data_IF_474482187060
#
_entry.id   IF_474482187060
#
_cell.length_a   1.000
_cell.length_b   1.000
_cell.length_c   1.000
_cell.angle_alpha   90.00
_cell.angle_beta   90.00
_cell.angle_gamma   90.00
#
_symmetry.space_group_name_H-M   'P 1'
#
loop_
_entity.id
_entity.type
_entity.pdbx_description
1 polymer ?
#
# COMPACT_ATOMS: atom_id res chain seq x y z
N UNK A 1 28.13 44.61 47.08
CA UNK A 1 28.45 44.21 45.83
C UNK A 1 29.09 42.89 46.23
N UNK A 2 28.60 41.61 46.55
CA UNK A 2 29.04 40.63 46.55
C UNK A 2 27.87 39.77 46.43
N UNK A 3 27.39 39.43 45.09
CA UNK A 3 26.61 38.72 44.99
C UNK A 3 26.23 38.22 43.61
N UNK A 4 27.01 38.62 42.39
CA UNK A 4 27.15 38.38 41.19
C UNK A 4 28.67 37.23 40.96
N UNK A 5 29.49 37.08 41.32
CA UNK A 5 29.84 36.59 41.24
C UNK A 5 29.60 34.32 41.53
N UNK A 6 28.56 33.83 42.00
CA UNK A 6 28.37 32.96 41.95
C UNK A 6 27.58 32.23 40.75
N UNK A 7 26.62 33.03 39.87
CA UNK A 7 25.98 32.66 38.34
C UNK A 7 26.89 32.13 37.78
N UNK A 8 28.12 32.68 37.41
CA UNK A 8 29.27 32.21 36.16
C UNK A 8 29.92 31.04 36.31
N UNK A 9 29.87 30.14 37.12
CA UNK A 9 30.24 29.27 37.87
C UNK A 9 29.49 27.98 36.95
N UNK A 10 28.18 28.56 37.73
CA UNK A 10 26.86 27.49 36.94
C UNK A 10 27.03 26.70 35.55
N UNK A 11 27.19 27.93 34.84
CA UNK A 11 27.37 27.81 33.35
C UNK A 11 28.00 27.01 32.90
N UNK A 12 29.27 26.86 33.58
CA UNK A 12 30.77 26.43 32.90
C UNK A 12 30.72 24.90 32.97
N UNK A 13 30.36 23.92 34.12
CA UNK A 13 29.83 22.93 34.28
C UNK A 13 28.88 22.36 33.60
N UNK A 14 27.95 22.72 32.94
CA UNK A 14 27.01 22.43 31.72
C UNK A 14 27.86 21.93 30.52
N UNK A 15 29.07 21.75 30.37
CA UNK A 15 29.30 21.90 28.84
C UNK A 15 30.35 20.29 29.08
N UNK A 16 30.18 19.85 29.82
CA UNK A 16 31.31 18.57 29.91
C UNK A 16 30.79 17.16 29.66
N UNK A 17 29.71 16.51 28.54
CA UNK A 17 29.10 15.91 28.48
C UNK A 17 28.97 15.55 27.29
N UNK A 18 29.95 15.71 26.17
CA UNK A 18 29.65 15.96 24.63
C UNK A 18 30.21 13.98 25.03
N UNK A 19 29.33 13.17 24.97
CA UNK A 19 28.98 11.85 24.93
C UNK A 19 29.01 11.45 23.17
N UNK A 20 30.53 11.29 21.84
CA UNK A 20 30.49 10.84 20.73
C UNK A 20 30.17 9.28 20.66
N UNK A 21 28.61 9.10 20.58
CA UNK A 21 28.25 7.87 20.19
C UNK A 21 28.23 7.93 18.86
N UNK A 22 29.07 7.08 17.66
CA UNK A 22 28.52 6.95 16.49
C UNK A 22 27.79 7.66 15.76
N UNK A 23 28.45 8.68 14.42
CA UNK A 23 27.55 8.92 13.05
C UNK A 23 27.37 7.91 12.55
N UNK A 24 25.54 7.99 12.67
CA UNK A 24 25.00 7.21 10.94
C UNK A 24 24.81 8.34 10.30
N UNK A 25 25.39 7.48 9.05
CA UNK A 25 25.26 8.98 8.02
C UNK A 25 24.11 8.52 6.91
N UNK A 26 23.15 9.81 7.60
CA UNK A 26 22.11 10.97 6.97
C UNK A 26 22.77 10.64 5.14
N UNK A 27 21.96 9.93 4.32
CA UNK A 27 22.05 11.21 2.92
C UNK A 27 20.77 10.73 2.92
N UNK A 28 21.19 12.54 2.81
CA UNK A 28 19.81 13.34 2.14
C UNK A 28 19.79 13.25 0.45
N UNK A 29 19.17 12.35 -0.03
CA UNK A 29 18.88 12.53 -1.56
C UNK A 29 17.98 13.58 -1.55
N UNK A 30 18.64 14.89 -1.92
CA UNK A 30 18.62 15.60 -3.03
C UNK A 30 18.12 15.07 -4.51
N UNK A 31 16.97 16.00 -4.49
CA UNK A 31 16.68 16.00 -5.73
C UNK A 31 18.24 16.24 -7.11
N UNK A 32 18.12 15.21 -7.75
CA UNK A 32 18.92 15.32 -8.87
C UNK A 32 18.21 15.15 -10.38
N UNK A 33 18.23 15.92 -10.42
CA UNK A 33 17.78 15.80 -12.40
C UNK A 33 19.05 14.61 -13.35
N UNK A 34 18.95 13.48 -13.09
CA UNK A 34 19.76 12.49 -13.64
C UNK A 34 18.85 12.39 -15.45
N UNK A 35 18.93 12.91 -15.99
CA UNK A 35 19.67 12.18 -17.69
C UNK A 35 19.93 11.06 -17.77
N UNK A 36 19.80 10.13 -17.59
CA UNK A 36 20.37 9.01 -17.63
C UNK A 36 20.23 8.14 -18.89
N UNK A 37 21.11 8.31 -20.10
CA UNK A 37 21.11 7.00 -20.99
C UNK A 37 21.67 6.11 -20.27
N UNK A 38 21.25 5.19 -19.28
CA UNK A 38 22.01 3.52 -18.89
C UNK A 38 21.77 2.58 -19.64
N UNK A 39 22.56 2.06 -20.62
CA UNK A 39 22.44 0.59 -21.27
C UNK A 39 22.51 -0.55 -20.09
N UNK A 40 21.47 -0.63 -18.91
CA UNK A 40 21.97 -1.35 -17.88
C UNK A 40 21.22 -3.02 -18.29
N UNK A 41 22.19 -4.17 -19.29
CA UNK A 41 21.62 -5.45 -19.03
C UNK A 41 21.83 -6.35 -18.20
N UNK A 42 20.74 -6.17 -17.08
CA UNK A 42 20.36 -6.73 -16.33
C UNK A 42 19.72 -8.34 -16.27
N UNK A 43 20.45 -9.29 -16.22
CA UNK A 43 19.62 -10.92 -16.31
C UNK A 43 19.36 -10.81 -14.72
N UNK A 44 17.88 -10.73 -14.51
CA UNK A 44 17.37 -11.13 -12.96
C UNK A 44 16.80 -12.08 -14.49
N UNK A 45 17.03 -13.68 -13.74
CA UNK A 45 16.44 -15.00 -14.38
C UNK A 45 15.45 -14.88 -13.08
N UNK A 46 14.18 -14.23 -13.04
CA UNK A 46 13.34 -14.56 -12.26
C UNK A 46 12.39 -14.81 -13.72
N UNK A 47 12.11 -16.12 -13.72
CA UNK A 47 11.13 -16.91 -14.39
C UNK A 47 10.54 -17.12 -13.47
N UNK A 48 9.23 -16.06 -13.49
CA UNK A 48 7.88 -15.79 -13.21
C UNK A 48 6.99 -16.57 -14.82
N UNK A 49 6.66 -17.61 -15.12
CA UNK A 49 5.59 -18.57 -16.36
C UNK A 49 4.58 -17.92 -15.14
N UNK A 50 4.38 -17.09 -15.75
CA UNK A 50 3.03 -16.70 -15.79
C UNK A 50 1.68 -17.33 -16.56
N UNK A 51 1.41 -18.35 -16.47
CA UNK A 51 0.38 -19.73 -17.42
C UNK A 51 -0.52 -19.49 -17.02
N UNK A 52 -1.08 -18.44 -16.48
CA UNK A 52 -2.57 -18.14 -15.98
C UNK A 52 -3.03 -16.87 -16.91
N UNK A 53 -3.77 -16.40 -17.32
CA UNK A 53 -4.39 -15.15 -17.39
C UNK A 53 -4.67 -14.20 -16.00
N UNK A 54 -3.34 -13.30 -15.87
CA UNK A 54 -3.33 -12.44 -15.08
C UNK A 54 -5.28 -11.87 -14.42
N UNK A 55 -5.07 -11.68 -13.10
CA UNK A 55 -6.21 -10.78 -13.21
C UNK A 55 -6.07 -9.25 -13.23
N UNK A 56 -6.41 -8.73 -14.44
CA UNK A 56 -6.23 -7.27 -14.24
C UNK A 56 -7.48 -6.71 -14.34
N UNK A 57 -7.04 -5.72 -13.71
CA UNK A 57 -8.14 -5.20 -12.84
C UNK A 57 -8.78 -3.56 -13.94
N UNK A 58 -9.85 -3.34 -14.24
CA UNK A 58 -10.36 -1.81 -14.72
C UNK A 58 -10.78 -0.89 -14.30
N UNK A 59 -10.36 0.07 -13.52
CA UNK A 59 -11.55 0.23 -12.13
C UNK A 59 -11.84 2.08 -12.57
N UNK A 60 -12.63 2.46 -12.07
CA UNK A 60 -13.20 3.69 -11.95
C UNK A 60 -12.44 4.47 -10.39
N UNK A 61 -11.71 5.58 -10.47
CA UNK A 61 -11.30 5.89 -9.23
C UNK A 61 -11.93 7.49 -9.00
N UNK A 62 -13.30 7.47 -8.02
CA UNK A 62 -14.00 9.21 -8.03
C UNK A 62 -13.06 9.48 -6.99
N UNK A 63 -12.78 10.74 -7.28
CA UNK A 63 -12.59 12.27 -6.35
C UNK A 63 -13.91 12.27 -5.66
N UNK A 64 -14.80 12.50 -4.84
CA UNK A 64 -15.55 13.02 -4.11
C UNK A 64 -15.32 13.97 -3.19
N UNK A 65 -16.79 14.79 -2.65
CA UNK A 65 -16.89 15.84 -1.88
C UNK A 65 -16.51 17.34 -2.00
N UNK A 66 -16.23 17.27 -3.62
CA UNK A 66 -15.64 18.62 -4.31
C UNK A 66 -14.86 18.84 -6.08
N UNK A 67 -14.82 19.42 -6.26
CA UNK A 67 -13.73 19.51 -7.18
C UNK A 67 -11.98 19.63 -7.30
N UNK A 68 -11.57 18.32 -7.09
CA UNK A 68 -10.28 18.40 -7.06
C UNK A 68 -9.30 19.44 -8.19
N UNK A 69 -8.55 20.36 -7.94
CA UNK A 69 -7.06 20.52 -8.97
C UNK A 69 -6.62 19.74 -9.72
N UNK A 70 -6.42 19.94 -10.81
CA UNK A 70 -5.35 19.16 -11.65
C UNK A 70 -4.06 18.67 -11.02
N UNK A 71 -3.85 19.75 -10.51
CA UNK A 71 -2.08 19.23 -9.69
C UNK A 71 -2.79 18.17 -8.56
N UNK A 72 -4.10 18.17 -7.81
CA UNK A 72 -3.84 16.92 -6.97
C UNK A 72 -4.55 15.55 -7.85
N UNK A 73 -5.32 15.67 -8.79
CA UNK A 73 -6.17 14.87 -9.58
C UNK A 73 -4.50 13.75 -10.55
N UNK A 74 -3.43 14.72 -10.87
CA UNK A 74 -2.04 14.17 -10.97
C UNK A 74 -1.12 13.48 -9.64
N UNK A 75 -1.31 14.30 -8.58
CA UNK A 75 -0.54 13.27 -7.30
C UNK A 75 -1.34 12.16 -6.96
N UNK A 76 -2.24 11.59 -7.37
CA UNK A 76 -3.14 10.66 -6.74
C UNK A 76 -2.73 9.68 -7.93
N UNK A 77 -2.78 9.92 -9.71
CA UNK A 77 -2.46 9.48 -10.43
C UNK A 77 -1.18 9.01 -10.53
N UNK A 78 -0.02 9.94 -9.75
CA UNK A 78 1.32 9.13 -9.90
C UNK A 78 1.26 8.07 -8.53
N UNK A 79 0.54 8.16 -7.98
CA UNK A 79 0.66 7.16 -6.82
C UNK A 79 0.17 5.76 -7.44
N UNK A 80 -0.56 5.85 -8.40
CA UNK A 80 -1.58 4.44 -8.77
C UNK A 80 -0.79 3.25 -9.14
N UNK A 81 0.27 3.29 -9.74
CA UNK A 81 1.19 2.64 -10.41
C UNK A 81 2.21 1.64 -9.21
N UNK A 82 2.41 2.26 -7.73
CA UNK A 82 2.68 1.82 -7.15
C UNK A 82 2.14 1.14 -6.26
N UNK A 83 0.72 1.34 -6.08
CA UNK A 83 -0.43 0.32 -5.67
C UNK A 83 -0.52 -1.03 -6.73
N UNK A 84 -0.77 -0.66 -8.16
CA UNK A 84 -0.66 -2.03 -9.09
C UNK A 84 0.59 -2.81 -8.52
N UNK A 85 1.78 -2.40 -8.60
CA UNK A 85 3.18 -2.79 -8.16
C UNK A 85 2.76 -3.83 -6.80
N UNK A 86 1.65 -3.41 -5.95
CA UNK A 86 1.92 -3.60 -4.84
C UNK A 86 0.69 -4.97 -4.79
N UNK A 87 -0.25 -4.84 -5.77
CA UNK A 87 -0.99 -6.31 -5.83
C UNK A 87 -0.13 -7.14 -6.82
N UNK A 88 0.79 -6.43 -7.58
CA UNK A 88 1.41 -7.98 -8.23
C UNK A 88 2.51 -8.43 -7.12
N UNK A 89 3.38 -7.91 -6.23
CA UNK A 89 3.90 -8.56 -5.50
C UNK A 89 3.11 -9.65 -4.53
N UNK A 90 2.16 -8.61 -4.18
CA UNK A 90 1.16 -9.46 -3.14
C UNK A 90 0.38 -10.97 -3.78
N UNK A 91 0.19 -10.82 -5.19
CA UNK A 91 -0.57 -11.68 -5.76
C UNK A 91 0.56 -12.50 -6.85
N UNK A 92 1.33 -12.42 -5.94
CA UNK A 92 2.76 -13.44 -7.15
C UNK A 92 2.55 -13.33 -8.26
N UNK A 93 2.71 -12.19 -9.05
CA UNK A 93 2.60 -11.73 -10.30
C UNK A 93 1.37 -12.00 -11.10
N UNK A 94 0.28 -12.79 -10.43
CA UNK A 94 -1.10 -12.92 -11.21
C UNK A 94 -2.02 -11.52 -10.70
N UNK A 95 -1.94 -10.54 -9.96
CA UNK A 95 -2.76 -9.44 -9.84
C UNK A 95 -2.08 -8.03 -10.18
N UNK A 96 -3.05 -7.19 -11.00
CA UNK A 96 -2.48 -5.96 -11.39
C UNK A 96 -3.36 -5.02 -11.55
N UNK A 97 -3.69 -3.76 -11.02
CA UNK A 97 -4.50 -2.72 -12.09
C UNK A 97 -4.17 -2.46 -13.09
N UNK A 98 -4.92 -2.26 -14.12
CA UNK A 98 -4.83 -2.64 -15.86
C UNK A 98 -5.10 -1.17 -16.48
N UNK A 99 -6.26 -0.97 -16.22
CA UNK A 99 -6.74 0.76 -16.17
C UNK A 99 -7.41 1.37 -15.17
N UNK A 100 -6.99 2.36 -14.64
CA UNK A 100 -8.10 3.75 -14.05
C UNK A 100 -8.32 4.43 -14.72
N UNK A 101 -9.75 4.87 -14.74
CA UNK A 101 -10.25 5.86 -14.76
C UNK A 101 -10.61 6.70 -13.38
N UNK A 102 -10.10 8.29 -13.34
CA UNK A 102 -9.67 8.95 -12.46
C UNK A 102 -11.18 9.68 -12.83
N UNK A 103 -11.63 9.74 -12.19
CA UNK A 103 -13.24 11.40 -12.02
C UNK A 103 -13.18 11.93 -10.68
N UNK A 104 -13.35 12.84 -11.38
CA UNK A 104 -13.31 14.08 -10.60
C UNK A 104 -14.87 14.56 -9.96
N UNK A 105 -15.32 15.18 -8.59
CA UNK A 105 -16.16 15.10 -8.56
C UNK A 105 -17.25 14.11 -8.49
N UNK A 106 -17.08 13.02 -8.52
CA UNK A 106 -18.08 12.15 -8.15
C UNK A 106 -17.95 11.34 -6.89
N UNK A 107 -19.59 10.38 -6.78
CA UNK A 107 -19.89 9.14 -5.75
C UNK A 107 -19.33 8.33 -6.43
N UNK A 108 -19.26 7.83 -7.48
CA UNK A 108 -19.69 6.67 -8.21
C UNK A 108 -18.45 5.96 -8.82
N UNK A 109 -17.93 5.39 -7.86
CA UNK A 109 -16.40 4.18 -8.59
C UNK A 109 -16.32 3.21 -7.69
N UNK A 110 -15.17 2.46 -8.41
CA UNK A 110 -14.89 1.32 -7.42
C UNK A 110 -13.43 1.59 -5.93
N UNK A 111 -13.37 2.72 -6.44
CA UNK A 111 -12.36 3.31 -5.42
C UNK A 111 -12.61 4.67 -5.38
N UNK A 112 -12.84 5.08 -4.31
CA UNK A 112 -13.50 6.77 -3.69
C UNK A 112 -12.14 7.59 -2.63
N UNK A 113 -12.27 8.80 -3.31
CA UNK A 113 -11.38 9.59 -2.50
C UNK A 113 -11.82 10.38 -1.82
N UNK A 114 -11.97 11.04 -0.89
CA UNK A 114 -12.54 12.87 -0.65
C UNK A 114 -11.44 13.54 -0.51
N UNK A 115 -12.32 15.00 -1.56
CA UNK A 115 -11.35 15.66 -2.14
C UNK A 115 -10.36 16.47 -0.82
N UNK A 116 -10.78 16.26 0.23
CA UNK A 116 -10.04 16.91 1.50
C UNK A 116 -8.63 15.73 2.03
N UNK A 117 -9.01 14.10 1.53
CA UNK A 117 -7.91 13.38 1.99
C UNK A 117 -7.48 12.82 0.96
N UNK A 118 -7.18 13.60 -0.39
CA UNK A 118 -6.28 13.43 -1.46
C UNK A 118 -4.80 13.74 -1.28
N UNK A 119 -4.16 14.87 0.05
CA UNK A 119 -2.81 15.05 0.38
C UNK A 119 -2.68 14.06 1.87
N UNK A 120 -3.82 12.73 2.22
CA UNK A 120 -3.42 12.13 3.43
C UNK A 120 -3.47 10.31 3.12
N UNK A 121 -2.50 10.16 3.72
CA UNK A 121 -2.99 8.10 3.60
C UNK A 121 -4.51 7.83 4.49
N UNK A 122 -4.59 8.40 5.10
CA UNK A 122 -6.25 8.12 6.39
C UNK A 122 -7.17 9.02 5.44
N UNK A 123 -8.36 8.52 5.97
CA UNK A 123 -9.45 8.86 5.31
C UNK A 123 -10.72 9.89 6.61
N UNK A 124 -9.55 10.04 7.31
CA UNK A 124 -10.17 10.62 8.92
C UNK A 124 -10.91 9.77 10.09
N UNK A 125 -11.28 10.44 11.63
CA UNK A 125 -11.51 9.87 12.15
C UNK A 125 -10.48 8.41 12.79
N UNK A 126 -9.61 8.16 12.35
CA UNK A 126 -8.63 7.57 12.55
C UNK A 126 -8.35 5.98 11.49
N UNK A 127 -9.21 6.00 10.40
CA UNK A 127 -9.35 5.19 9.50
C UNK A 127 -7.88 5.17 8.28
N UNK A 128 -7.26 4.44 7.65
CA UNK A 128 -6.35 4.78 6.31
C UNK A 128 -7.29 4.44 5.35
N UNK A 129 -7.90 3.04 5.67
CA UNK A 129 -9.02 3.09 4.12
C UNK A 129 -10.68 2.22 4.87
N UNK A 130 -10.89 1.81 3.82
CA UNK A 130 -12.06 0.60 4.32
C UNK A 130 -12.91 0.56 3.06
N UNK A 131 -13.19 -1.02 2.86
CA UNK A 131 -14.23 -1.75 1.99
C UNK A 131 -15.53 -1.63 2.45
N UNK A 132 -16.20 -0.99 1.49
CA UNK A 132 -17.83 -0.67 1.99
C UNK A 132 -18.28 -1.27 0.77
N UNK A 133 -19.96 -1.65 1.19
CA UNK A 133 -20.91 -2.12 0.40
C UNK A 133 -21.93 -0.62 -0.14
N UNK A 134 -22.12 -0.19 -1.67
CA UNK A 134 -22.82 0.80 -2.27
C UNK A 134 -24.38 0.48 -2.70
N UNK A 135 -24.63 1.02 -3.38
CA UNK A 135 -25.59 0.70 -4.51
C UNK A 135 -25.06 -0.36 -5.75
N UNK A 136 -23.85 0.17 -6.23
CA UNK A 136 -23.39 -0.59 -7.22
C UNK A 136 -22.57 -1.62 -6.64
N UNK A 137 -22.56 -2.44 -5.39
CA UNK A 137 -21.49 -3.26 -5.07
C UNK A 137 -20.54 -2.86 -3.83
N UNK A 138 -19.64 -3.37 -3.81
CA UNK A 138 -18.29 -3.19 -2.83
C UNK A 138 -17.50 -1.71 -3.64
N UNK A 139 -17.08 -1.16 -2.61
CA UNK A 139 -16.10 -0.21 -3.09
C UNK A 139 -15.10 0.24 -1.97
N UNK A 140 -14.00 0.57 -2.57
CA UNK A 140 -12.99 1.28 -1.64
C UNK A 140 -12.90 2.45 -0.95
N UNK A 141 -13.12 2.84 -0.01
CA UNK A 141 -12.46 4.34 0.31
C UNK A 141 -11.31 4.51 0.92
N UNK A 142 -10.85 5.45 0.39
CA UNK A 142 -8.70 5.89 1.29
C UNK A 142 -8.74 7.04 0.76
N UNK A 143 -7.33 6.89 1.23
CA UNK A 143 -7.05 8.40 1.21
C UNK A 143 -6.07 8.39 -0.37
N UNK A 144 -5.83 9.91 -1.11
CA UNK A 144 -4.98 10.04 -2.02
C UNK A 144 -3.47 9.36 -2.37
N UNK A 145 -2.88 9.32 -1.00
CA UNK A 145 -1.26 8.97 -0.73
C UNK A 145 -1.71 7.63 0.52
N UNK A 146 -2.80 6.67 0.12
CA UNK A 146 -2.99 5.39 0.57
C UNK A 146 -1.73 4.76 0.43
N UNK A 147 -0.80 4.16 1.15
CA UNK A 147 0.18 3.03 1.01
C UNK A 147 -0.69 1.75 0.53
N UNK A 148 0.35 0.88 0.05
CA UNK A 148 0.58 -0.47 -0.83
C UNK A 148 -0.26 -1.61 0.01
N UNK A 149 0.14 -1.26 1.38
CA UNK A 149 -0.59 -2.50 2.12
C UNK A 149 -2.04 -2.24 2.26
N UNK A 150 -2.63 -0.93 2.95
CA UNK A 150 -3.56 -0.49 3.29
C UNK A 150 -4.58 -0.71 1.89
N UNK A 151 -4.24 -0.41 0.73
CA UNK A 151 -4.54 -0.50 -0.59
C UNK A 151 -5.04 -2.15 -1.02
N UNK A 152 -4.11 -2.72 -0.89
CA UNK A 152 -4.10 -4.16 -1.48
C UNK A 152 -5.28 -5.12 -0.05
N UNK A 153 -4.69 -4.77 1.03
CA UNK A 153 -6.04 -5.29 2.28
C UNK A 153 -7.50 -5.05 1.38
N UNK A 154 -7.43 -3.87 1.57
CA UNK A 154 -9.06 -3.22 1.56
C UNK A 154 -9.67 -3.81 -0.63
N UNK A 155 -8.40 -4.33 -1.04
CA UNK A 155 -8.54 -4.54 -2.55
C UNK A 155 -9.49 -6.17 -2.80
N UNK A 156 -8.74 -6.73 -1.53
CA UNK A 156 -9.18 -8.59 -1.24
C UNK A 156 -9.87 -8.19 -0.72
N UNK A 157 -10.98 -7.03 0.51
CA UNK A 157 -11.97 -6.99 0.77
C UNK A 157 -12.98 -7.06 -0.19
N UNK A 158 -12.40 -6.01 -1.48
CA UNK A 158 -13.98 -5.48 -2.38
C UNK A 158 -13.66 -6.72 -3.51
N UNK A 159 -13.00 -7.27 -4.21
CA UNK A 159 -12.87 -8.45 -4.96
C UNK A 159 -13.54 -9.71 -4.55
N UNK A 160 -14.58 -10.21 -5.38
CA UNK A 160 -15.77 -11.22 -4.65
C UNK A 160 -15.08 -12.70 -4.87
N UNK A 161 -13.63 -12.57 -5.83
CA UNK A 161 -13.39 -13.66 -5.85
C UNK A 161 -11.86 -13.82 -4.89
N UNK A 162 -11.66 -12.49 -4.15
CA UNK A 162 -10.63 -12.33 -3.03
C UNK A 162 -11.37 -12.16 -1.54
N UNK A 163 -12.88 -12.86 -1.39
CA UNK A 163 -13.68 -12.65 -0.22
C UNK A 163 -12.90 -13.97 0.98
N UNK A 164 -12.42 -13.58 1.09
CA UNK A 164 -11.38 -14.41 2.26
C UNK A 164 -11.84 -14.42 4.05
N UNK A 165 -12.75 -15.32 3.25
CA UNK A 165 -13.59 -15.93 4.79
C UNK A 165 -15.14 -16.53 3.97
N UNK A 166 -15.12 -16.90 2.59
CA UNK A 166 -16.50 -17.86 2.55
C UNK A 166 -17.94 -17.21 2.59
N UNK A 167 -17.77 -15.72 2.54
CA UNK A 167 -18.75 -14.72 3.13
C UNK A 167 -18.84 -13.90 4.24
N UNK A 168 -17.86 -14.30 5.15
CA UNK A 168 -17.42 -14.00 6.41
C UNK A 168 -16.11 -12.93 5.83
N UNK A 169 -16.51 -11.84 6.68
CA UNK A 169 -15.44 -10.41 6.29
C UNK A 169 -14.75 -10.55 7.48
N UNK A 170 -14.32 -11.84 7.94
CA UNK A 170 -13.19 -12.29 8.75
C UNK A 170 -11.78 -11.11 8.66
N UNK A 171 -11.96 -9.91 8.80
CA UNK A 171 -10.77 -9.04 9.22
C UNK A 171 -9.47 -10.32 9.86
N UNK A 172 -8.53 -10.38 10.43
CA UNK A 172 -7.57 -11.34 10.69
C UNK A 172 -7.46 -10.28 12.35
N UNK A 173 -8.46 -9.78 13.52
CA UNK A 173 -8.52 -8.94 14.26
C UNK A 173 -7.75 -10.48 15.33
N UNK A 174 -6.42 -10.74 15.08
CA UNK A 174 -6.26 -11.73 16.01
C UNK A 174 -4.78 -11.40 16.31
N UNK A 175 -4.28 -11.14 17.30
CA UNK A 175 -3.25 -11.20 18.57
C UNK A 175 -2.04 -11.20 17.15
N UNK A 176 -1.75 -9.94 16.64
CA UNK A 176 -0.02 -9.66 15.85
C UNK A 176 0.65 -10.61 15.65
N UNK A 177 0.45 -11.27 14.49
CA UNK A 177 1.36 -12.54 14.69
C UNK A 177 0.98 -12.81 12.88
N UNK A 178 -0.06 -13.16 12.05
CA UNK A 178 -0.28 -13.02 11.11
C UNK A 178 0.86 -12.30 9.85
N UNK A 179 1.60 -13.11 8.99
CA UNK A 179 2.29 -12.45 8.14
C UNK A 179 1.16 -11.66 6.93
N UNK A 180 0.06 -11.78 7.38
CA UNK A 180 -1.05 -11.73 5.70
C UNK A 180 -1.19 -9.78 5.66
N UNK A 181 -0.99 -10.12 4.34
CA UNK A 181 -2.16 -8.60 3.88
C UNK A 181 -3.22 -8.28 4.68
N UNK A 182 -4.29 -9.57 5.06
CA UNK A 182 -5.35 -9.13 5.70
C UNK A 182 -5.46 -9.67 6.83
N UNK A 183 -4.37 -8.90 7.39
CA UNK A 183 -4.47 -8.55 8.72
C UNK A 183 -4.02 -7.42 9.44
N UNK A 184 -4.95 -6.96 10.41
CA UNK A 184 -5.30 -5.68 11.09
C UNK A 184 -3.65 -5.35 11.93
N UNK A 185 -3.04 -6.35 12.09
CA UNK A 185 -1.97 -6.58 12.76
C UNK A 185 -0.55 -6.49 12.24
N UNK A 186 -0.40 -6.52 10.97
CA UNK A 186 0.95 -6.39 9.86
C UNK A 186 1.99 -5.27 10.43
N UNK A 187 2.58 -5.31 11.83
CA UNK A 187 3.45 -4.43 12.11
C UNK A 187 4.38 -5.62 11.39
N UNK A 188 5.39 -4.92 10.41
CA UNK A 188 6.04 -5.68 9.93
C UNK A 188 5.99 -7.44 9.13
N UNK A 189 3.95 -7.30 8.50
CA UNK A 189 3.79 -8.38 7.91
C UNK A 189 4.32 -8.59 6.83
N UNK A 190 4.62 -9.67 5.93
CA UNK A 190 5.41 -9.74 4.65
C UNK A 190 3.84 -9.14 3.67
N UNK A 191 4.92 -8.66 2.53
CA UNK A 191 3.77 -7.89 1.68
C UNK A 191 2.74 -9.08 0.72
N UNK A 192 2.42 -10.18 0.91
CA UNK A 192 1.76 -11.05 0.83
C UNK A 192 0.55 -12.10 1.42
N UNK A 193 -0.48 -12.75 0.79
CA UNK A 193 -1.33 -13.50 1.51
C UNK A 193 -0.65 -14.51 2.02
N UNK A 194 -1.24 -15.23 3.38
CA UNK A 194 -0.96 -16.20 4.08
C UNK A 194 -1.74 -17.52 3.17
N UNK A 195 -0.68 -18.19 3.51
CA UNK A 195 -0.97 -19.62 2.92
C UNK A 195 -1.04 -20.69 4.26
N UNK A 196 -1.25 -22.32 3.84
CA UNK A 196 -1.82 -23.01 4.97
C UNK A 196 -0.32 -23.16 6.13
N UNK A 197 0.89 -23.27 5.51
CA UNK A 197 2.12 -22.75 5.95
C UNK A 197 2.49 -21.70 7.15
N UNK A 198 1.59 -20.75 7.26
CA UNK A 198 2.16 -19.40 7.45
C UNK A 198 0.78 -18.84 8.80
N UNK A 199 -0.42 -19.33 8.21
CA UNK A 199 -1.06 -19.04 9.12
C UNK A 199 -1.87 -19.66 10.18
N UNK A 200 -2.09 -18.84 11.17
CA UNK A 200 -2.19 -19.64 12.80
C UNK A 200 -3.28 -19.75 13.25
N UNK A 201 -4.56 -19.38 12.20
CA UNK A 201 -5.79 -18.96 12.92
C UNK A 201 -6.49 -20.14 12.76
N UNK A 202 -7.70 -20.31 13.21
CA UNK A 202 -9.14 -21.02 13.46
C UNK A 202 -9.73 -20.94 11.55
N UNK A 203 -9.83 -20.07 10.90
CA UNK A 203 -10.49 -19.97 9.57
C UNK A 203 -9.42 -20.67 8.32
N UNK A 204 -9.65 -20.62 7.58
CA UNK A 204 -9.08 -20.76 6.37
C UNK A 204 -7.93 -19.83 6.04
N UNK A 205 -6.35 -20.47 5.12
CA UNK A 205 -5.68 -19.51 5.21
C UNK A 205 -6.06 -18.54 3.77
N UNK A 206 -5.71 -17.22 3.93
CA UNK A 206 -5.95 -16.20 2.49
C UNK A 206 -6.09 -16.95 1.05
N UNK A 207 -4.60 -17.63 1.07
CA UNK A 207 -4.49 -18.68 -0.11
C UNK A 207 -5.42 -20.08 -0.35
N UNK A 208 -5.41 -20.33 0.46
CA UNK A 208 -6.51 -21.35 0.56
C UNK A 208 -8.16 -20.87 -0.31
N UNK A 209 -8.67 -19.50 0.25
CA UNK A 209 -9.88 -19.30 -0.08
C UNK A 209 -9.76 -18.86 -1.69
N UNK A 210 -8.27 -17.77 -2.05
CA UNK A 210 -8.07 -17.89 -3.63
C UNK A 210 -7.83 -18.70 -4.19
N UNK A 211 -7.65 -19.75 -4.22
CA UNK A 211 -7.17 -20.74 -4.81
C UNK A 211 -8.75 -21.47 -5.60
N UNK A 212 -9.61 -21.65 -4.66
CA UNK A 212 -11.10 -21.59 -4.54
C UNK A 212 -11.52 -21.12 -5.79
N UNK A 213 -11.57 -19.96 -5.71
CA UNK A 213 -12.45 -18.94 -6.02
C UNK A 213 -11.31 -18.44 -7.72
N UNK A 214 -10.57 -18.49 -7.68
CA UNK A 214 -9.69 -18.03 -9.16
C UNK A 214 -8.79 -18.94 -9.72
N UNK A 215 -7.89 -18.79 -10.75
CA UNK A 215 -6.82 -19.41 -11.91
C UNK A 215 -5.29 -19.21 -10.79
N UNK A 216 -5.56 -18.38 -10.20
CA UNK A 216 -4.15 -17.87 -9.87
C UNK A 216 -3.59 -18.97 -8.56
N UNK A 217 -1.76 -19.14 -9.03
CA UNK A 217 -1.14 -20.05 -8.32
C UNK A 217 0.22 -19.69 -7.65
N UNK A 218 0.02 -19.85 -6.70
CA UNK A 218 1.16 -19.76 -5.53
C UNK A 218 1.36 -21.30 -4.88
N UNK A 219 3.01 -21.59 -4.94
CA UNK A 219 3.29 -22.57 -3.74
C UNK A 219 3.31 -22.38 -2.82
N UNK A 220 2.68 -23.25 -1.56
CA UNK A 220 3.08 -22.66 -0.32
C UNK A 220 4.30 -22.54 0.28
N UNK A 221 4.31 -21.87 1.00
CA UNK A 221 5.87 -21.20 0.92
C UNK A 221 6.60 -20.63 0.35
N UNK A 222 6.41 -20.24 -1.26
CA UNK A 222 6.83 -19.20 -1.97
C UNK A 222 6.61 -17.86 -1.93
N UNK A 223 7.40 -17.16 -1.73
CA UNK A 223 6.86 -15.54 -2.15
C UNK A 223 7.72 -14.87 -2.77
N UNK A 224 6.98 -13.68 -3.32
CA UNK A 224 7.47 -13.27 -4.83
C UNK A 224 8.51 -12.39 -4.11
N UNK A 225 9.47 -12.15 -5.12
CA UNK A 225 10.32 -10.87 -4.84
C UNK A 225 9.74 -9.86 -5.01
N UNK A 226 10.24 -8.52 -4.31
CA UNK A 226 9.45 -7.06 -4.77
C UNK A 226 10.11 -6.87 -6.51
N UNK A 227 9.00 -6.12 -7.31
CA UNK A 227 9.52 -6.26 -8.24
C UNK A 227 8.08 -4.62 -9.00
N UNK A 228 8.58 -5.26 -10.18
CA UNK A 228 8.07 -4.23 -10.62
C UNK A 228 6.81 -4.42 -11.33
N UNK A 229 5.05 -4.36 -11.42
CA UNK A 229 4.01 -5.21 -11.94
C UNK A 229 3.62 -4.62 -13.64
N UNK A 230 2.89 -5.10 -14.05
CA UNK A 230 2.93 -4.54 -15.90
C UNK A 230 2.48 -2.67 -15.27
N UNK A 231 2.57 -2.06 -16.58
CA UNK A 231 2.00 -0.71 -16.51
C UNK A 231 0.45 -0.20 -16.22
N UNK A 232 0.48 0.26 -15.25
CA UNK A 232 -1.57 0.60 -14.89
C UNK A 232 -1.42 1.67 -16.18
N UNK A 233 -2.55 1.55 -17.20
CA UNK A 233 -2.93 3.15 -17.91
C UNK A 233 -4.08 4.21 -16.45
N UNK A 234 -3.62 5.12 -16.81
CA UNK A 234 -4.14 6.15 -16.01
C UNK A 234 -4.78 7.20 -16.85
N UNK A 235 -6.13 7.26 -16.83
CA UNK A 235 -6.71 8.45 -17.71
C UNK A 235 -7.73 9.40 -16.85
N UNK A 236 -7.47 10.69 -16.60
CA UNK A 236 -8.01 11.46 -16.43
C UNK A 236 -9.26 12.14 -16.90
N UNK A 237 -10.54 12.05 -16.02
CA UNK A 237 -11.46 12.20 -17.18
C UNK A 237 -11.87 13.77 -16.79
N UNK A 238 -12.11 14.66 -17.75
CA UNK A 238 -12.50 15.83 -17.27
C UNK A 238 -13.91 16.08 -16.52
#
# INVERSE_FOLDING_TARGET
MKFRLFTVIIVIFALGICSCSKSHKSSNRSASGGTGTGTGTGTGTGTTTSNGSGYAYDYVWAIRGGSATTAQLEAVKGGIQRLSDGLYEIGHGAQHLKRIVLKNNTNDGDVVTPVECIGTNSIGGGSYAKTSMGPNGWYITCGGAVDRFTFAHEHGHKEDSLKLAGGEREEEYGGGGCPCVMSTGASGGKFQYCDDTNHNYSFKSCWAAIRNSTSMTHTDGDYSSVGAGPTTEVVIEP
#
